data_IF_389908122294
#
_entry.id   IF_389908122294
#
_cell.length_a   1.000
_cell.length_b   1.000
_cell.length_c   1.000
_cell.angle_alpha   90.00
_cell.angle_beta   90.00
_cell.angle_gamma   90.00
#
_symmetry.space_group_name_H-M   'P 1'
#
loop_
_entity.id
_entity.type
_entity.pdbx_description
1 polymer ?
#
# COMPACT_ATOMS: atom_id res chain seq x y z
N UNK A 1 -17.33 -15.08 11.70
CA UNK A 1 -18.08 -15.04 13.19
C UNK A 1 -19.25 -16.13 13.23
N UNK A 2 -20.08 -15.72 12.46
CA UNK A 2 -21.29 -16.44 12.82
C UNK A 2 -20.91 -18.19 12.74
N UNK A 3 -20.53 -18.65 11.44
CA UNK A 3 -19.68 -19.97 11.28
C UNK A 3 -18.98 -20.28 12.87
N UNK A 4 -18.30 -19.32 13.24
CA UNK A 4 -17.24 -20.06 14.32
C UNK A 4 -18.06 -19.86 16.05
N UNK A 5 -18.80 -19.11 16.10
CA UNK A 5 -19.58 -18.82 16.96
C UNK A 5 -20.91 -20.18 17.66
N UNK A 6 -21.38 -19.96 16.36
CA UNK A 6 -22.81 -21.28 16.12
C UNK A 6 -22.45 -22.99 15.88
N UNK A 7 -20.82 -22.64 15.43
CA UNK A 7 -20.86 -24.02 14.48
C UNK A 7 -20.07 -24.98 15.27
N UNK A 8 -18.80 -23.65 15.61
CA UNK A 8 -17.83 -24.92 16.52
C UNK A 8 -17.89 -24.21 17.73
N UNK A 9 -18.51 -24.04 18.30
CA UNK A 9 -18.77 -23.30 19.35
C UNK A 9 -17.28 -22.27 20.67
N UNK A 10 -16.79 -21.77 19.78
CA UNK A 10 -15.57 -21.28 19.91
C UNK A 10 -15.90 -19.73 20.18
N UNK A 11 -14.87 -18.58 21.29
CA UNK A 11 -15.64 -17.68 21.20
C UNK A 11 -14.02 -16.67 20.64
N UNK A 12 -14.97 -16.22 19.11
CA UNK A 12 -13.95 -15.35 18.17
C UNK A 12 -14.03 -14.22 18.59
N UNK A 13 -12.67 -14.05 18.82
CA UNK A 13 -11.87 -13.16 19.64
C UNK A 13 -11.40 -12.28 18.74
N UNK A 14 -11.63 -10.65 18.24
CA UNK A 14 -11.29 -9.95 17.10
C UNK A 14 -9.57 -9.90 17.76
N UNK A 15 -8.25 -10.73 16.80
CA UNK A 15 -7.41 -10.31 17.52
C UNK A 15 -6.52 -9.22 16.93
N UNK A 16 -7.37 -8.07 15.81
CA UNK A 16 -6.50 -7.17 15.53
C UNK A 16 -6.56 -6.11 16.38
N UNK A 17 -6.84 -6.66 17.93
CA UNK A 17 -6.56 -5.33 18.74
C UNK A 17 -5.50 -5.65 19.80
N UNK A 18 -4.69 -6.52 19.43
CA UNK A 18 -3.44 -6.78 20.14
C UNK A 18 -2.09 -7.23 19.29
N UNK A 19 -2.49 -6.74 18.13
CA UNK A 19 -1.14 -6.12 17.21
C UNK A 19 -0.55 -4.69 17.41
N UNK A 20 0.74 -4.87 18.43
CA UNK A 20 1.57 -3.84 19.01
C UNK A 20 2.50 -3.60 18.19
N UNK A 21 3.10 -2.55 18.01
CA UNK A 21 4.37 -2.03 16.97
C UNK A 21 5.98 -2.83 16.82
N UNK A 22 5.77 -2.78 18.12
CA UNK A 22 7.09 -4.00 18.84
C UNK A 22 7.08 -5.44 18.54
N UNK A 23 5.51 -5.60 18.12
CA UNK A 23 5.62 -7.47 17.59
C UNK A 23 6.05 -6.99 16.36
N UNK A 24 5.91 -6.12 15.45
CA UNK A 24 6.17 -6.31 14.42
C UNK A 24 7.79 -6.09 14.18
N UNK A 25 8.09 -4.87 14.93
CA UNK A 25 9.59 -4.61 14.37
C UNK A 25 10.18 -5.58 15.42
N UNK A 26 10.00 -6.79 16.12
CA UNK A 26 10.52 -7.88 17.09
C UNK A 26 10.80 -8.76 15.62
N UNK A 27 10.32 -9.05 14.40
CA UNK A 27 9.79 -9.71 13.27
C UNK A 27 11.05 -9.14 12.26
N UNK A 28 11.16 -8.21 12.53
CA UNK A 28 12.09 -7.29 11.24
C UNK A 28 12.96 -8.10 10.76
N UNK A 29 13.78 -8.08 9.45
CA UNK A 29 14.51 -8.80 9.14
C UNK A 29 15.70 -8.06 8.36
N UNK A 30 16.88 -9.01 8.21
CA UNK A 30 18.22 -7.86 7.82
C UNK A 30 18.43 -7.89 7.02
N UNK A 31 17.72 -7.09 6.05
CA UNK A 31 17.72 -6.82 4.59
C UNK A 31 17.33 -5.54 4.27
N UNK A 32 18.40 -4.76 3.56
CA UNK A 32 18.20 -3.12 3.07
C UNK A 32 17.47 -3.18 2.32
N UNK A 33 16.47 -1.94 2.35
CA UNK A 33 15.81 -1.35 1.86
C UNK A 33 16.04 -1.03 0.56
N UNK A 34 15.09 -0.85 -0.83
CA UNK A 34 15.46 -0.45 -2.28
C UNK A 34 16.27 -1.78 -2.54
N UNK A 35 17.15 -3.20 -1.82
CA UNK A 35 17.01 -4.02 -2.35
C UNK A 35 15.89 -5.05 -2.88
N UNK A 36 15.86 -6.41 -3.25
CA UNK A 36 14.88 -7.28 -3.42
C UNK A 36 15.26 -8.41 -2.97
N UNK A 37 14.90 -8.70 -1.48
CA UNK A 37 14.58 -10.10 -1.49
C UNK A 37 14.73 -11.71 -2.05
N UNK A 38 15.10 -12.60 -2.14
CA UNK A 38 15.01 -13.80 -2.30
C UNK A 38 13.75 -14.67 -3.09
N UNK A 39 12.87 -14.86 -3.56
CA UNK A 39 11.57 -14.94 -3.64
C UNK A 39 10.68 -13.97 -3.95
N UNK A 40 11.24 -12.65 -4.66
CA UNK A 40 10.05 -11.20 -4.94
C UNK A 40 10.04 -11.77 -6.33
N UNK A 41 8.87 -11.20 -6.68
CA UNK A 41 9.02 -11.89 -8.22
C UNK A 41 8.02 -10.86 -8.87
N UNK A 42 7.32 -10.05 -7.92
CA UNK A 42 6.79 -8.04 -8.80
C UNK A 42 7.02 -7.30 -7.90
N UNK A 43 7.14 -6.28 -8.25
CA UNK A 43 6.66 -4.86 -7.22
C UNK A 43 5.47 -4.06 -7.36
N UNK A 44 5.35 -3.65 -6.45
CA UNK A 44 3.93 -2.78 -6.96
C UNK A 44 4.40 -1.45 -5.64
N UNK A 45 3.59 -0.19 -6.13
CA UNK A 45 3.61 0.59 -4.90
C UNK A 45 2.11 0.92 -4.53
N UNK A 46 2.01 1.77 -2.81
CA UNK A 46 1.12 2.32 -3.07
C UNK A 46 2.07 4.14 -2.66
N UNK A 47 0.72 5.04 -3.13
CA UNK A 47 1.04 6.31 -2.65
C UNK A 47 -0.32 6.55 -1.92
N UNK A 48 0.07 7.28 -0.90
CA UNK A 48 -0.59 8.48 0.14
C UNK A 48 -0.25 9.66 -0.45
N UNK A 49 -1.44 10.82 -0.21
CA UNK A 49 -1.08 12.37 -0.56
C UNK A 49 -1.60 12.62 0.87
N UNK A 50 -0.42 13.67 0.93
CA UNK A 50 -0.64 14.15 2.38
C UNK A 50 -0.20 15.73 1.96
N UNK A 51 -0.78 16.50 2.76
CA UNK A 51 -1.00 17.79 2.12
C UNK A 51 0.28 18.94 1.89
N UNK A 52 1.57 18.21 2.21
CA UNK A 52 2.88 18.31 1.96
C UNK A 52 3.84 17.98 1.98
N UNK A 53 3.24 15.93 1.34
CA UNK A 53 4.22 15.39 0.70
C UNK A 53 3.72 14.01 0.43
N UNK A 54 4.13 13.16 -0.56
CA UNK A 54 3.71 11.87 -0.70
C UNK A 54 4.42 10.87 -0.29
N UNK A 55 3.64 9.79 0.52
CA UNK A 55 4.39 8.65 1.33
C UNK A 55 4.08 7.56 0.02
N UNK A 56 5.30 6.70 -0.27
CA UNK A 56 5.43 5.98 -1.01
C UNK A 56 5.62 4.45 -0.42
N UNK A 57 4.93 3.33 -0.89
CA UNK A 57 5.30 1.81 -0.45
C UNK A 57 5.87 0.96 -1.24
N UNK A 58 6.51 0.44 -1.09
CA UNK A 58 7.20 -0.58 -2.38
C UNK A 58 6.80 -1.82 -2.02
N UNK A 59 6.02 -2.43 -2.50
CA UNK A 59 5.69 -3.57 -1.65
C UNK A 59 6.21 -5.07 -2.70
N UNK A 60 7.45 -5.97 -2.35
CA UNK A 60 7.75 -6.97 -3.58
C UNK A 60 6.26 -8.10 -3.25
N UNK A 61 6.12 -9.02 -4.27
CA UNK A 61 5.57 -10.09 -4.17
C UNK A 61 6.57 -11.24 -4.16
N UNK A 62 6.02 -12.38 -3.86
CA UNK A 62 6.34 -14.14 -3.76
C UNK A 62 5.47 -14.88 -4.38
N UNK A 63 5.70 -16.19 -4.43
CA UNK A 63 4.99 -17.55 -4.25
C UNK A 63 4.08 -17.14 -3.05
N UNK A 64 2.62 -17.73 -3.35
CA UNK A 64 1.86 -17.58 -1.32
C UNK A 64 1.79 -16.81 -0.54
N UNK A 65 1.46 -15.64 -2.09
CA UNK A 65 1.33 -14.50 -1.56
C UNK A 65 1.77 -13.85 -0.30
N UNK A 66 3.45 -14.45 -0.57
CA UNK A 66 4.59 -13.35 0.50
C UNK A 66 4.71 -12.69 0.11
N UNK A 67 4.97 -11.58 1.12
CA UNK A 67 5.45 -9.47 0.83
C UNK A 67 6.36 -9.40 1.14
N UNK A 68 6.86 -8.52 0.93
CA UNK A 68 8.06 -7.79 2.13
C UNK A 68 7.89 -6.12 1.32
N UNK A 69 7.96 -5.66 2.48
CA UNK A 69 8.37 -4.19 2.32
C UNK A 69 9.64 -3.49 1.46
N UNK A 70 10.03 -3.45 0.55
CA UNK A 70 10.68 -3.01 -0.16
C UNK A 70 11.46 -1.70 0.20
N UNK A 71 10.69 -1.12 -0.07
CA UNK A 71 11.07 0.40 0.37
C UNK A 71 9.54 1.50 1.60
N UNK A 72 9.85 2.19 2.03
CA UNK A 72 9.14 3.57 2.21
C UNK A 72 9.22 4.69 2.05
N UNK A 73 9.47 5.56 1.38
CA UNK A 73 9.99 6.57 0.78
C UNK A 73 9.07 7.73 0.87
N UNK A 74 9.55 9.22 1.43
CA UNK A 74 8.77 10.72 1.71
C UNK A 74 9.17 11.00 0.72
N UNK A 75 8.09 11.83 -0.26
CA UNK A 75 8.90 12.78 -1.08
C UNK A 75 7.97 14.22 -0.94
N UNK A 76 9.08 14.88 0.20
CA UNK A 76 8.65 16.20 0.39
C UNK A 76 8.11 17.31 -0.69
N UNK A 77 7.50 17.92 -0.43
CA UNK A 77 5.98 19.09 -1.35
C UNK A 77 4.77 18.87 -1.69
N UNK A 78 4.21 20.09 -2.06
CA UNK A 78 2.43 19.93 -1.62
C UNK A 78 2.20 19.52 -3.31
N UNK A 79 1.73 18.89 -3.18
CA UNK A 79 0.77 18.19 -4.19
C UNK A 79 0.03 18.70 -5.57
N UNK A 80 -0.19 20.08 -4.98
CA UNK A 80 -0.46 21.47 -6.03
C UNK A 80 0.44 21.83 -7.10
N UNK A 81 1.66 21.36 -6.74
CA UNK A 81 2.99 21.97 -7.39
C UNK A 81 3.26 20.69 -8.42
N UNK A 82 4.10 20.77 -9.39
CA UNK A 82 4.39 19.64 -10.19
C UNK A 82 5.43 19.20 -9.82
N UNK A 83 6.63 19.99 -9.23
CA UNK A 83 7.78 19.32 -8.58
C UNK A 83 7.52 17.72 -8.29
N UNK A 84 6.44 17.64 -6.82
CA UNK A 84 6.55 16.34 -6.45
C UNK A 84 6.02 15.48 -7.18
N UNK A 85 5.18 15.79 -8.61
CA UNK A 85 4.68 14.56 -9.08
C UNK A 85 5.65 14.19 -10.07
N UNK A 86 6.61 15.16 -10.38
CA UNK A 86 8.10 15.03 -11.41
C UNK A 86 9.11 13.60 -10.07
N UNK A 87 8.96 14.03 -9.32
CA UNK A 87 9.86 13.64 -8.26
C UNK A 87 9.12 11.59 -8.22
N UNK A 88 7.70 12.16 -8.38
CA UNK A 88 7.43 10.84 -7.56
C UNK A 88 7.82 9.94 -9.54
N UNK A 89 7.26 10.54 -10.20
CA UNK A 89 7.71 9.84 -11.76
C UNK A 89 9.29 9.15 -11.70
N UNK A 90 10.53 9.86 -11.12
CA UNK A 90 11.42 9.62 -11.12
C UNK A 90 11.76 8.10 -10.02
N UNK A 91 11.35 8.63 -9.10
CA UNK A 91 11.13 7.28 -8.33
C UNK A 91 10.30 6.04 -8.59
N UNK A 92 9.20 6.39 -9.29
CA UNK A 92 8.41 4.86 -9.68
C UNK A 92 8.72 4.59 -10.77
N UNK A 93 10.03 5.02 -11.35
CA UNK A 93 10.33 4.20 -12.59
C UNK A 93 11.60 4.18 -12.61
N UNK A 94 12.30 4.09 -11.31
CA UNK A 94 13.35 3.72 -10.70
C UNK A 94 13.40 1.96 -10.99
N UNK A 95 14.88 1.62 -11.12
CA UNK A 95 14.93 -0.33 -11.08
C UNK A 95 15.08 -0.42 -9.44
N UNK A 96 14.89 -1.51 -9.31
CA UNK A 96 15.51 -2.29 -8.13
C UNK A 96 16.23 -3.52 -8.56
N UNK A 97 17.01 -3.45 -7.35
CA UNK A 97 18.25 -5.10 -7.92
C UNK A 97 18.67 -5.81 -6.88
N UNK A 98 18.42 -6.66 -6.90
CA UNK A 98 18.51 -7.57 -6.22
C UNK A 98 20.44 -7.85 -6.12
N UNK A 99 20.71 -9.23 -4.73
CA UNK A 99 21.71 -9.68 -4.78
C UNK A 99 22.44 -10.07 -5.82
N UNK A 100 22.37 -10.34 -6.64
CA UNK A 100 22.74 -11.19 -7.75
C UNK A 100 22.38 -10.77 -9.11
N UNK A 101 22.64 -9.20 -9.45
CA UNK A 101 21.95 -8.15 -10.37
C UNK A 101 21.23 -8.01 -11.12
N UNK A 102 20.25 -8.66 -10.65
CA UNK A 102 18.68 -9.05 -11.27
C UNK A 102 17.94 -7.41 -11.21
N UNK A 103 17.13 -7.08 -11.85
CA UNK A 103 16.21 -5.70 -11.43
C UNK A 103 15.25 -6.34 -11.66
N UNK A 104 14.27 -5.43 -11.46
CA UNK A 104 12.44 -5.16 -11.32
C UNK A 104 12.35 -4.06 -11.19
N UNK A 105 11.24 -3.08 -11.83
CA UNK A 105 10.74 -2.38 -12.00
C UNK A 105 9.08 -2.77 -10.95
N UNK A 106 8.88 -1.01 -11.00
CA UNK A 106 7.44 -1.07 -9.84
C UNK A 106 6.61 -1.26 -11.41
N UNK A 107 5.74 -2.13 -11.26
CA UNK A 107 4.41 -2.50 -12.60
C UNK A 107 3.18 -1.95 -12.45
N UNK A 108 2.38 -2.00 -11.38
CA UNK A 108 1.91 -1.21 -11.00
C UNK A 108 1.87 -0.10 -9.75
N UNK A 109 1.39 1.05 -9.59
CA UNK A 109 0.91 1.77 -8.30
C UNK A 109 -0.68 2.18 -8.29
N UNK A 110 -0.98 2.12 -6.74
CA UNK A 110 -2.10 2.34 -6.59
C UNK A 110 -2.01 3.93 -5.81
N UNK A 111 -3.27 4.90 -5.79
CA UNK A 111 -2.51 6.09 -5.32
C UNK A 111 -3.74 6.82 -4.93
N UNK A 112 -3.58 7.26 -3.59
CA UNK A 112 -5.14 7.84 -2.71
C UNK A 112 -5.08 9.17 -3.05
N UNK A 113 -6.99 9.24 -3.42
CA UNK A 113 -7.30 10.30 -3.99
C UNK A 113 -8.09 11.16 -2.72
N UNK A 114 -8.26 10.27 -1.47
CA UNK A 114 -8.69 11.23 -0.18
C UNK A 114 -8.04 12.30 -0.42
N UNK A 115 -8.64 13.25 1.04
CA UNK A 115 -8.35 14.59 1.00
C UNK A 115 -8.19 15.97 -0.02
N UNK A 116 -7.65 16.67 -0.10
CA UNK A 116 -7.47 18.41 -0.68
C UNK A 116 -7.10 18.26 -1.83
N UNK A 117 -6.76 17.04 -2.45
CA UNK A 117 -5.71 17.21 -4.14
C UNK A 117 -6.26 16.08 -4.79
N UNK A 118 -7.65 15.63 -4.58
CA UNK A 118 -8.06 14.64 -5.71
C UNK A 118 -8.10 15.22 -7.21
N UNK A 119 -8.04 16.30 -7.28
CA UNK A 119 -7.99 16.77 -8.94
C UNK A 119 -6.49 16.59 -10.03
N UNK A 120 -5.67 16.78 -8.42
CA UNK A 120 -3.84 17.25 -8.66
C UNK A 120 -3.55 15.54 -8.97
N UNK A 121 -4.25 14.71 -8.38
CA UNK A 121 -4.41 13.23 -8.33
C UNK A 121 -4.65 12.42 -9.54
N UNK A 122 -5.89 13.23 -9.70
CA UNK A 122 -6.30 12.40 -11.70
C UNK A 122 -5.49 13.07 -12.40
N UNK A 123 -5.07 14.30 -12.62
CA UNK A 123 -4.18 15.02 -13.63
C UNK A 123 -2.74 14.27 -13.50
N UNK A 124 -2.25 13.73 -12.68
CA UNK A 124 -1.30 13.12 -12.56
C UNK A 124 -1.31 11.74 -13.09
N UNK A 125 -2.29 10.93 -12.29
CA UNK A 125 -2.48 9.26 -12.80
C UNK A 125 -2.43 9.21 -14.19
N UNK A 126 -3.39 10.29 -15.23
CA UNK A 126 -3.30 10.50 -16.69
C UNK A 126 -2.47 10.85 -17.47
N UNK A 127 -1.49 11.49 -16.47
CA UNK A 127 0.15 11.39 -17.55
C UNK A 127 1.35 10.90 -16.89
N UNK A 128 1.09 9.95 -16.10
CA UNK A 128 2.24 9.60 -15.52
C UNK A 128 2.71 8.83 -16.76
N UNK A 129 4.60 8.36 -15.96
CA UNK A 129 5.15 7.80 -17.14
C UNK A 129 5.22 6.27 -16.31
N UNK A 130 5.24 6.29 -15.41
CA UNK A 130 5.08 4.96 -14.70
C UNK A 130 3.67 3.54 -15.34
N UNK A 131 4.30 2.45 -15.25
CA UNK A 131 3.62 1.61 -15.23
C UNK A 131 2.29 1.64 -14.65
N UNK A 132 0.87 1.40 -15.04
CA UNK A 132 -0.24 0.74 -13.90
C UNK A 132 -0.51 1.93 -13.20
N UNK A 133 -0.70 3.34 -13.41
CA UNK A 133 -1.18 4.21 -12.12
C UNK A 133 -2.17 4.23 -12.30
N UNK A 134 -2.92 3.64 -11.04
CA UNK A 134 -4.30 3.49 -10.67
C UNK A 134 -5.07 5.08 -9.61
N UNK A 135 -5.75 5.83 -9.87
CA UNK A 135 -6.45 6.27 -9.07
C UNK A 135 -7.76 5.66 -7.43
N UNK A 136 -7.31 5.13 -6.34
CA UNK A 136 -8.28 5.09 -5.63
C UNK A 136 -8.52 5.54 -4.47
N UNK A 137 -9.55 5.72 -4.09
CA UNK A 137 -10.35 5.96 -3.20
C UNK A 137 -11.13 5.34 -1.77
N UNK A 138 -10.86 5.74 -0.43
CA UNK A 138 -11.30 4.47 0.80
C UNK A 138 -13.14 4.60 0.19
N UNK A 139 -13.33 3.48 0.69
CA UNK A 139 -14.87 3.43 0.80
C UNK A 139 -15.57 4.14 1.89
N UNK A 140 -16.43 4.77 1.95
CA UNK A 140 -17.62 5.06 2.81
C UNK A 140 -18.66 4.27 3.82
N UNK A 141 -18.41 3.16 2.93
CA UNK A 141 -19.17 2.15 3.60
C UNK A 141 -18.58 0.49 3.42
N UNK A 142 -18.78 0.15 4.84
CA UNK A 142 -18.40 -1.51 4.85
C UNK A 142 -18.69 -2.44 4.27
N UNK A 143 -18.41 -3.45 4.28
CA UNK A 143 -18.59 -4.43 3.47
C UNK A 143 -18.35 -4.78 1.68
N UNK A 144 -17.83 -3.81 1.40
CA UNK A 144 -17.20 -3.56 -0.06
C UNK A 144 -15.99 -4.86 -0.11
N UNK A 145 -15.72 -5.61 -1.37
CA UNK A 145 -14.60 -5.92 -2.10
C UNK A 145 -13.54 -5.08 -1.95
N UNK A 146 -12.16 -5.69 -2.06
CA UNK A 146 -11.13 -4.80 -1.64
C UNK A 146 -10.40 -4.01 -2.92
N UNK A 147 -11.22 -4.66 -4.09
CA UNK A 147 -10.96 -3.61 -5.52
C UNK A 147 -12.08 -3.92 -6.68
N UNK A 148 -12.86 -2.45 -6.43
CA UNK A 148 -14.04 -2.94 -7.71
C UNK A 148 -14.02 -2.56 -8.70
N UNK A 149 -15.07 -2.32 -9.90
CA UNK A 149 -15.23 -1.66 -11.03
C UNK A 149 -14.76 -0.36 -10.74
N UNK A 150 -14.19 0.12 -11.41
CA UNK A 150 -13.44 1.48 -11.52
C UNK A 150 -15.03 2.33 -12.20
N UNK A 151 -15.22 3.77 -11.97
CA UNK A 151 -16.39 4.57 -12.25
C UNK A 151 -14.80 5.64 -12.70
N UNK A 152 -15.85 6.42 -13.88
CA UNK A 152 -14.78 7.39 -14.52
C UNK A 152 -15.71 8.37 -14.26
N UNK A 153 -14.01 9.49 -13.91
CA UNK A 153 -14.10 11.11 -13.61
C UNK A 153 -13.95 11.84 -14.29
N UNK A 154 -14.47 13.15 -14.23
CA UNK A 154 -13.99 14.20 -14.80
C UNK A 154 -12.53 14.71 -14.34
N UNK A 155 -11.74 14.84 -15.31
CA UNK A 155 -10.41 15.56 -15.13
C UNK A 155 -10.44 17.28 -15.27
N UNK A 156 -10.51 18.35 -13.98
CA UNK A 156 -9.84 19.59 -14.45
C UNK A 156 -8.53 19.73 -13.90
N UNK A 157 -8.14 20.67 -14.91
CA UNK A 157 -6.42 21.01 -15.17
C UNK A 157 -6.17 22.16 -15.83
N UNK A 158 -5.18 22.95 -15.43
CA UNK A 158 -5.05 24.14 -16.17
C UNK A 158 -6.48 24.78 -16.74
N UNK A 159 -7.75 24.91 -16.17
CA UNK A 159 -9.53 25.28 -16.43
C UNK A 159 -9.71 24.43 -17.70
N UNK A 160 -8.84 23.43 -17.82
CA UNK A 160 -9.57 22.27 -19.07
C UNK A 160 -10.16 21.19 -18.42
N UNK A 161 -11.49 20.97 -18.61
CA UNK A 161 -12.42 19.76 -18.61
C UNK A 161 -12.47 18.52 -19.18
N UNK A 162 -11.75 17.53 -18.67
CA UNK A 162 -11.37 16.64 -19.57
C UNK A 162 -12.84 15.06 -19.26
N UNK A 163 -13.69 15.23 -20.04
CA UNK A 163 -14.79 14.28 -19.41
C UNK A 163 -13.94 12.56 -19.60
N UNK A 164 -14.90 11.92 -18.47
CA UNK A 164 -14.25 10.35 -17.81
C UNK A 164 -12.81 10.32 -18.19
N UNK A 165 -11.82 11.46 -17.96
CA UNK A 165 -10.48 11.28 -17.87
C UNK A 165 -9.73 10.16 -17.32
N UNK A 166 -10.44 10.03 -15.98
CA UNK A 166 -9.35 8.72 -15.11
C UNK A 166 -10.68 8.00 -14.77
N UNK A 167 -9.95 6.41 -14.35
CA UNK A 167 -10.84 5.79 -14.20
C UNK A 167 -10.21 5.80 -12.20
N UNK A 168 -11.69 6.11 -11.50
CA UNK A 168 -11.25 6.03 -10.39
C UNK A 168 -11.57 4.66 -9.26
N UNK A 169 -11.19 3.80 -8.88
CA UNK A 169 -11.40 2.61 -8.19
C UNK A 169 -12.02 3.24 -6.46
N UNK A 170 -12.86 2.35 -6.54
CA UNK A 170 -12.97 2.28 -4.61
C UNK A 170 -12.47 1.07 -4.22
N UNK A 171 -11.51 0.89 -2.95
CA UNK A 171 -11.21 0.18 -2.34
C UNK A 171 -11.71 0.31 -0.84
N UNK A 172 -12.09 -1.09 -0.85
CA UNK A 172 -13.18 -1.68 1.06
C UNK A 172 -11.64 -1.70 1.92
N UNK A 173 -11.86 -0.43 2.45
CA UNK A 173 -10.89 -0.56 3.38
C UNK A 173 -11.18 -1.20 4.53
N UNK A 174 -12.13 -0.95 4.92
CA UNK A 174 -12.07 -2.42 6.24
C UNK A 174 -12.17 -3.96 5.76
N UNK A 175 -12.38 -4.36 4.44
CA UNK A 175 -12.02 -5.50 4.33
C UNK A 175 -10.60 -6.16 4.11
N UNK A 176 -10.00 -4.60 3.76
CA UNK A 176 -8.82 -4.85 3.23
C UNK A 176 -7.64 -4.95 4.81
N UNK A 177 -8.42 -3.69 5.85
CA UNK A 177 -7.77 -3.53 6.82
C UNK A 177 -7.69 -5.22 7.47
N UNK A 178 -8.87 -5.47 7.56
CA UNK A 178 -9.26 -7.19 8.09
C UNK A 178 -8.32 -8.09 7.26
N UNK A 179 -8.00 -8.01 6.11
CA UNK A 179 -7.16 -9.03 5.67
C UNK A 179 -5.54 -8.83 5.94
N UNK A 180 -5.05 -7.26 6.03
CA UNK A 180 -3.74 -7.28 6.18
C UNK A 180 -3.56 -7.70 7.88
N UNK A 181 -4.26 -6.99 8.65
CA UNK A 181 -4.21 -7.70 10.21
C UNK A 181 -4.61 -9.14 10.48
N UNK A 182 -5.22 -9.85 9.68
CA UNK A 182 -5.42 -11.40 10.09
C UNK A 182 -4.07 -12.10 9.29
N UNK A 183 -3.75 -11.03 8.30
CA UNK A 183 -2.02 -11.45 7.70
C UNK A 183 -1.12 -11.72 8.57
N UNK A 184 -0.70 -9.94 9.54
CA UNK A 184 0.14 -10.11 10.24
C UNK A 184 -0.18 -10.34 11.96
N UNK A 185 -1.21 -11.47 12.49
CA UNK A 185 -1.60 -11.81 13.38
C UNK A 185 -1.07 -13.11 13.15
N UNK A 186 -2.03 -14.00 12.05
CA UNK A 186 -1.59 -15.46 11.48
C UNK A 186 -0.13 -15.29 11.39
N UNK A 187 1.27 -15.06 11.29
CA UNK A 187 2.48 -14.33 11.04
C UNK A 187 3.19 -14.58 12.62
N UNK A 188 2.49 -14.07 13.54
CA UNK A 188 3.10 -13.45 14.93
C UNK A 188 3.80 -15.26 15.53
N UNK A 189 3.51 -15.94 15.54
CA UNK A 189 3.57 -17.50 15.94
C UNK A 189 4.79 -18.18 15.13
N UNK A 190 4.89 -17.89 13.93
CA UNK A 190 5.58 -18.26 13.01
C UNK A 190 6.97 -18.04 13.33
N UNK A 191 7.93 -18.88 12.10
CA UNK A 191 9.52 -19.35 11.76
C UNK A 191 9.81 -18.00 10.69
N UNK A 192 10.64 -17.32 10.61
CA UNK A 192 10.67 -16.57 9.76
C UNK A 192 10.12 -16.98 8.16
N UNK A 193 11.10 -18.05 7.79
CA UNK A 193 10.93 -18.91 6.20
C UNK A 193 9.15 -19.05 6.22
N UNK A 194 8.51 -19.14 7.07
CA UNK A 194 7.29 -19.73 7.20
C UNK A 194 5.70 -18.10 7.01
N UNK A 195 6.24 -17.21 7.34
CA UNK A 195 5.99 -16.15 7.36
C UNK A 195 5.71 -15.38 6.18
N UNK A 196 4.71 -14.40 5.75
CA UNK A 196 4.22 -14.26 4.61
C UNK A 196 4.35 -12.63 4.73
N UNK A 197 4.44 -11.87 6.07
CA UNK A 197 4.87 -10.58 5.87
C UNK A 197 5.68 -10.69 5.72
N UNK A 198 6.91 -9.34 5.40
CA UNK A 198 8.20 -9.59 5.91
C UNK A 198 8.61 -7.90 6.01
N UNK A 199 9.13 -7.65 7.14
CA UNK A 199 9.63 -6.31 7.47
C UNK A 199 10.90 -6.00 7.24
N UNK A 200 11.90 -5.17 6.73
CA UNK A 200 13.33 -5.04 7.51
C UNK A 200 13.57 -4.24 8.36
N UNK A 201 14.72 -4.37 9.08
CA UNK A 201 15.42 -4.15 10.14
C UNK A 201 15.64 -2.26 9.88
N UNK A 202 16.12 -1.91 8.36
CA UNK A 202 15.86 -0.57 8.53
C UNK A 202 14.71 0.59 8.37
N UNK A 203 13.61 0.00 8.51
CA UNK A 203 12.34 0.79 8.83
C UNK A 203 12.05 1.18 10.08
N UNK A 204 11.62 2.49 9.66
CA UNK A 204 11.80 3.36 11.37
C UNK A 204 10.69 3.31 12.55
N UNK A 205 10.64 3.43 13.61
CA UNK A 205 9.77 2.69 14.83
C UNK A 205 8.02 3.31 13.95
N UNK A 206 7.93 4.96 13.57
CA UNK A 206 6.74 5.69 13.23
C UNK A 206 6.26 4.58 11.90
N UNK A 207 7.33 3.93 11.23
CA UNK A 207 6.31 2.95 10.11
C UNK A 207 5.88 1.89 10.84
N UNK A 208 6.02 1.32 11.82
CA UNK A 208 5.45 -0.07 12.55
C UNK A 208 4.13 0.77 13.43
N UNK A 209 4.18 2.12 14.22
CA UNK A 209 3.00 2.76 14.56
C UNK A 209 2.18 2.92 13.65
N UNK A 210 2.04 3.64 12.21
CA UNK A 210 1.22 3.94 11.06
C UNK A 210 0.26 2.63 11.33
N UNK A 211 1.19 1.40 10.98
CA UNK A 211 0.90 -0.26 10.41
C UNK A 211 -0.38 -0.46 11.88
N UNK A 212 -0.41 -0.40 12.77
CA UNK A 212 -0.95 -0.63 13.72
C UNK A 212 -1.92 0.52 14.49
N UNK A 213 -1.74 2.33 14.15
CA UNK A 213 -2.52 2.91 14.31
C UNK A 213 -4.18 3.00 13.89
N UNK A 214 -3.99 2.48 13.42
CA UNK A 214 -5.72 2.23 12.49
C UNK A 214 -6.51 1.41 13.06
N UNK A 215 -7.12 1.87 14.45
CA UNK A 215 -7.78 1.12 14.85
C UNK A 215 -9.35 0.76 14.76
N UNK A 216 -10.25 -0.03 14.15
CA UNK A 216 -11.72 -0.49 13.45
C UNK A 216 -12.59 0.30 14.74
N UNK A 217 -13.27 1.53 13.71
CA UNK A 217 -14.09 2.04 15.05
C UNK A 217 -15.35 0.85 14.07
#
# INVERSE_FOLDING_TARGET
VIFINTRLAESWSDRSHDLKPNVLIARAEPYALRTIPQGVLVLTAGVDTQDDRLEVRVIGWGADKKEWTIDYHIIPGKPSGDEVWAALDDYLTAEFTNSYGKTLRIEATAIDTGGHFTHDVYAYVRRAKARRVIACKGASTTGRVILGKPSHQDVNWRGQTVKKGVALYIVGTDTAKHHIYGRLNDDTDKDPGERRVHFSTELEHAFFDQQVAEVFN
#
